data_IF_348432164080
#
_entry.id   IF_348432164080
#
_cell.length_a   1.000
_cell.length_b   1.000
_cell.length_c   1.000
_cell.angle_alpha   90.00
_cell.angle_beta   90.00
_cell.angle_gamma   90.00
#
_symmetry.space_group_name_H-M   'P 1'
#
loop_
_entity.id
_entity.type
_entity.pdbx_description
1 polymer ?
#
# COMPACT_ATOMS: atom_id res chain seq x y z
N UNK A 1 -13.40 -20.59 -1.97
CA UNK A 1 -13.63 -20.88 -0.77
C UNK A 1 -14.20 -19.53 -0.05
N UNK A 2 -14.96 -19.67 1.28
CA UNK A 2 -15.82 -19.16 1.99
C UNK A 2 -15.10 -17.75 2.66
N UNK A 3 -16.16 -16.65 3.17
CA UNK A 3 -15.57 -15.29 3.86
C UNK A 3 -14.95 -15.75 4.85
N UNK A 4 -15.51 -16.79 5.91
CA UNK A 4 -15.16 -17.30 7.11
C UNK A 4 -13.55 -18.06 6.97
N UNK A 5 -13.76 -18.72 5.78
CA UNK A 5 -12.46 -19.60 5.81
C UNK A 5 -11.34 -18.17 4.94
N UNK A 6 -11.94 -17.15 4.19
CA UNK A 6 -10.44 -16.26 3.87
C UNK A 6 -9.95 -15.41 5.05
N UNK A 7 -10.90 -14.87 6.07
CA UNK A 7 -10.80 -14.20 7.44
C UNK A 7 -9.58 -15.16 8.01
N UNK A 8 -9.74 -16.57 8.11
CA UNK A 8 -8.75 -17.53 9.20
C UNK A 8 -7.57 -17.62 8.23
N UNK A 9 -7.95 -17.80 6.92
CA UNK A 9 -6.94 -17.66 6.21
C UNK A 9 -5.65 -16.49 6.72
N UNK A 10 -6.26 -14.99 6.14
CA UNK A 10 -5.68 -13.32 6.60
C UNK A 10 -5.06 -13.74 8.04
N UNK A 11 -5.72 -13.86 8.82
CA UNK A 11 -5.56 -14.01 10.49
C UNK A 11 -4.41 -14.66 10.65
N UNK A 12 -4.17 -15.62 9.68
CA UNK A 12 -2.62 -16.74 10.04
C UNK A 12 -1.85 -15.67 9.61
N UNK A 13 -1.64 -14.78 9.26
CA UNK A 13 -0.55 -13.63 8.70
C UNK A 13 -0.50 -12.75 9.87
N UNK A 14 -1.16 -12.78 10.84
CA UNK A 14 -1.15 -11.72 12.01
C UNK A 14 0.44 -11.49 12.94
N UNK A 15 1.28 -12.66 12.96
CA UNK A 15 2.00 -12.52 13.49
C UNK A 15 2.93 -11.60 12.80
N UNK A 16 3.97 -10.51 14.10
CA UNK A 16 5.20 -9.59 13.77
C UNK A 16 5.77 -10.59 13.45
N UNK A 17 6.89 -10.45 11.89
CA UNK A 17 7.69 -11.03 11.54
C UNK A 17 9.24 -9.89 11.86
N UNK A 18 9.93 -10.86 10.94
CA UNK A 18 11.40 -9.66 11.29
C UNK A 18 11.41 -8.46 10.30
N UNK A 19 11.84 -7.74 10.57
CA UNK A 19 11.88 -6.46 9.78
C UNK A 19 12.24 -6.87 8.11
N UNK A 20 11.08 -6.05 7.23
CA UNK A 20 11.52 -6.91 5.94
C UNK A 20 12.77 -5.86 4.98
N UNK A 21 13.53 -6.19 4.25
CA UNK A 21 14.64 -5.74 3.97
C UNK A 21 15.06 -5.89 2.25
N UNK A 22 13.87 -6.62 1.67
CA UNK A 22 13.32 -6.00 0.10
C UNK A 22 12.23 -6.89 -0.20
N UNK A 23 12.14 -6.75 -1.53
CA UNK A 23 10.48 -7.09 -2.18
C UNK A 23 10.66 -8.10 -2.65
N UNK A 24 11.18 -8.87 -2.63
CA UNK A 24 11.13 -9.93 -3.63
C UNK A 24 10.44 -11.10 -3.61
N UNK A 25 10.16 -11.38 -2.48
CA UNK A 25 8.97 -11.84 -1.79
C UNK A 25 7.24 -11.67 -2.52
N UNK A 26 7.25 -10.20 -2.62
CA UNK A 26 6.26 -9.26 -3.11
C UNK A 26 5.89 -9.52 -4.39
N UNK A 27 7.24 -9.25 -5.30
CA UNK A 27 7.07 -9.01 -6.52
C UNK A 27 6.77 -10.33 -7.00
N UNK A 28 7.01 -11.68 -6.32
CA UNK A 28 7.34 -12.74 -7.03
C UNK A 28 5.62 -13.28 -7.06
N UNK A 29 5.41 -12.41 -5.59
CA UNK A 29 3.60 -12.83 -5.63
C UNK A 29 2.80 -11.92 -6.36
N UNK A 30 3.26 -10.99 -6.91
CA UNK A 30 2.57 -10.24 -7.65
C UNK A 30 2.55 -10.79 -9.41
N UNK A 31 3.48 -11.04 -9.63
CA UNK A 31 4.09 -11.87 -10.36
C UNK A 31 3.22 -13.03 -11.14
N UNK A 32 3.60 -13.74 -9.70
CA UNK A 32 1.92 -14.66 -10.47
C UNK A 32 0.66 -14.16 -10.59
N UNK A 33 0.02 -13.14 -9.79
CA UNK A 33 -1.13 -12.66 -9.71
C UNK A 33 -1.18 -12.02 -11.23
N UNK A 34 0.24 -12.07 -12.18
CA UNK A 34 -0.38 -11.87 -13.90
C UNK A 34 0.19 -9.85 -13.52
N UNK A 35 1.02 -9.23 -12.05
CA UNK A 35 1.58 -8.29 -12.32
C UNK A 35 -0.05 -7.01 -12.57
N UNK A 36 -0.73 -7.07 -11.99
CA UNK A 36 -1.88 -6.30 -11.88
C UNK A 36 -1.56 -4.37 -11.67
N UNK A 37 -0.53 -4.68 -10.90
CA UNK A 37 -0.50 -3.47 -10.27
C UNK A 37 0.29 -2.41 -11.55
N UNK A 38 0.65 -3.02 -12.32
CA UNK A 38 1.20 -2.11 -13.94
C UNK A 38 0.25 -1.74 -14.81
N UNK A 39 -1.43 -2.36 -14.67
CA UNK A 39 -2.34 -1.72 -15.55
C UNK A 39 -3.16 -0.68 -14.46
N UNK A 40 -2.51 -0.15 -13.29
CA UNK A 40 -3.39 1.19 -12.57
C UNK A 40 -2.66 2.05 -13.16
N UNK A 41 -3.21 3.30 -12.48
CA UNK A 41 -2.86 4.73 -12.29
C UNK A 41 -2.80 4.78 -10.82
N UNK A 42 -1.57 5.25 -10.49
CA UNK A 42 -1.55 4.94 -8.94
C UNK A 42 -1.28 6.04 -8.20
N UNK A 43 -1.95 6.44 -7.32
CA UNK A 43 -1.43 7.79 -6.24
C UNK A 43 -0.75 6.96 -4.84
N UNK A 44 0.62 6.93 -5.07
CA UNK A 44 1.18 6.82 -3.73
C UNK A 44 1.46 7.57 -2.73
N UNK A 45 1.23 6.95 -1.31
CA UNK A 45 1.14 7.94 -0.62
C UNK A 45 1.87 7.47 1.22
N UNK A 46 3.07 8.04 1.22
CA UNK A 46 3.99 8.12 2.49
C UNK A 46 3.50 9.29 3.57
N UNK A 47 4.26 8.97 4.52
CA UNK A 47 4.40 9.90 5.71
C UNK A 47 4.17 8.89 6.92
N UNK A 48 4.65 9.89 8.11
CA UNK A 48 4.55 9.86 9.33
C UNK A 48 2.87 9.57 9.65
N UNK A 49 2.19 11.21 9.72
CA UNK A 49 0.82 11.23 10.07
C UNK A 49 0.15 11.83 8.77
N UNK A 50 -1.14 11.71 8.97
CA UNK A 50 -2.20 12.18 7.81
C UNK A 50 -1.98 11.49 6.55
N UNK A 51 -1.43 10.06 6.27
CA UNK A 51 -1.52 9.51 5.33
C UNK A 51 -3.31 8.97 4.82
N UNK A 52 -3.65 8.13 5.50
CA UNK A 52 -4.90 7.86 5.88
C UNK A 52 -6.24 9.33 5.03
N UNK A 53 -6.05 10.29 6.15
CA UNK A 53 -6.81 11.48 5.57
C UNK A 53 -6.54 12.12 3.94
N UNK A 54 -5.22 12.17 4.13
CA UNK A 54 -4.79 12.66 2.43
C UNK A 54 -5.04 11.57 1.49
N UNK A 55 -5.50 10.19 1.79
CA UNK A 55 -6.22 9.21 0.90
C UNK A 55 -7.08 9.54 0.51
N UNK A 56 -8.53 9.88 1.50
CA UNK A 56 -9.08 10.10 1.62
C UNK A 56 -9.78 11.41 0.70
N UNK A 57 -9.11 12.46 1.10
CA UNK A 57 -9.12 13.63 0.16
C UNK A 57 -9.14 13.51 -1.40
N UNK A 58 -7.93 12.80 -1.58
CA UNK A 58 -7.65 12.38 -3.08
C UNK A 58 -8.83 11.40 -3.60
N UNK A 59 -9.10 10.27 -2.64
CA UNK A 59 -10.44 9.46 -3.30
C UNK A 59 -11.37 10.36 -3.38
N UNK A 60 -11.71 11.07 -2.42
CA UNK A 60 -13.18 12.44 -2.61
C UNK A 60 -13.24 12.89 -3.70
N UNK A 61 -11.84 13.56 -3.58
CA UNK A 61 -11.53 14.94 -5.20
C UNK A 61 -11.65 13.72 -6.57
N UNK A 62 -11.52 12.93 -6.70
CA UNK A 62 -11.34 11.81 -8.11
C UNK A 62 -13.04 11.60 -8.51
N UNK A 63 -13.76 10.90 -6.87
CA UNK A 63 -15.01 10.74 -6.84
C UNK A 63 -15.74 12.18 -7.33
N UNK A 64 -15.43 13.11 -7.15
CA UNK A 64 -16.25 14.41 -7.55
C UNK A 64 -15.70 14.52 -9.03
N UNK A 65 -14.78 14.22 -9.68
CA UNK A 65 -14.61 14.54 -10.93
C UNK A 65 -15.13 13.29 -11.94
N UNK A 66 -15.98 12.54 -10.60
CA UNK A 66 -17.05 11.30 -11.55
C UNK A 66 -15.86 10.12 -12.15
N UNK A 67 -14.93 10.01 -11.36
CA UNK A 67 -14.06 8.98 -11.85
C UNK A 67 -14.03 7.67 -10.61
N UNK A 68 -13.81 6.40 -10.91
CA UNK A 68 -13.60 5.60 -10.26
C UNK A 68 -12.51 5.81 -9.89
N UNK A 69 -12.77 5.29 -8.45
CA UNK A 69 -11.31 5.12 -7.04
C UNK A 69 -11.39 4.18 -6.23
N UNK A 70 -9.86 3.41 -6.84
CA UNK A 70 -9.88 2.48 -5.55
C UNK A 70 -8.77 2.96 -4.27
N UNK A 71 -8.88 2.19 -3.00
CA UNK A 71 -8.63 3.24 -2.43
C UNK A 71 -7.96 2.16 -1.43
N UNK A 72 -6.68 1.80 -1.31
CA UNK A 72 -6.20 0.92 0.29
C UNK A 72 -5.45 1.48 1.21
N UNK A 73 -5.99 1.28 2.39
CA UNK A 73 -5.78 2.31 3.69
C UNK A 73 -4.88 1.14 4.77
N UNK A 74 -4.25 1.87 5.59
CA UNK A 74 -4.28 1.03 7.04
C UNK A 74 -3.82 2.16 7.85
N UNK A 75 -4.25 1.54 9.29
CA UNK A 75 -4.80 0.34 9.59
C UNK A 75 -6.24 -0.04 9.52
N UNK A 76 -7.14 -0.74 9.86
CA UNK A 76 -8.45 -1.09 9.89
C UNK A 76 -9.02 -0.52 11.31
N UNK A 77 -10.62 0.04 11.61
CA UNK A 77 -11.05 0.23 12.82
C UNK A 77 -11.65 -1.03 13.06
N UNK A 78 -12.81 -0.91 12.76
CA UNK A 78 -14.00 -1.70 12.87
C UNK A 78 -13.91 -3.92 11.96
N UNK A 79 -13.47 -3.55 10.75
CA UNK A 79 -13.69 -4.33 10.20
C UNK A 79 -12.47 -4.82 8.82
N UNK A 80 -11.72 -5.89 8.57
CA UNK A 80 -10.28 -5.60 7.88
C UNK A 80 -10.97 -5.25 6.05
N UNK A 81 -12.36 -5.00 5.95
CA UNK A 81 -12.92 -4.49 4.32
C UNK A 81 -12.79 -3.23 4.72
N UNK A 82 -12.65 -2.82 5.54
CA UNK A 82 -12.18 -1.34 5.45
C UNK A 82 -11.04 -0.89 4.46
N UNK A 83 -10.19 -1.52 4.90
CA UNK A 83 -8.62 -1.34 3.75
C UNK A 83 -8.85 -1.36 2.54
N UNK A 84 -9.94 -2.03 2.04
CA UNK A 84 -10.07 -2.10 0.68
C UNK A 84 -11.24 -1.45 -0.10
N UNK A 85 -11.55 -0.42 -0.85
CA UNK A 85 -12.69 0.47 -0.69
C UNK A 85 -12.97 0.95 -2.55
N UNK A 86 -13.79 0.36 -3.40
CA UNK A 86 -14.04 1.23 -4.21
C UNK A 86 -15.17 1.74 -4.42
N UNK A 87 -14.52 3.33 -5.16
CA UNK A 87 -15.70 4.63 -4.79
C UNK A 87 -16.04 5.16 -3.35
N UNK A 88 -16.07 4.45 -2.23
CA UNK A 88 -16.17 4.86 -1.12
C UNK A 88 -16.80 3.81 -0.22
N UNK A 89 -17.22 2.32 -1.01
CA UNK A 89 -17.66 1.14 -0.39
C UNK A 89 -16.70 0.48 -0.30
N UNK A 90 -16.43 -0.28 0.82
CA UNK A 90 -15.77 -1.71 1.70
C UNK A 90 -16.03 -2.51 0.21
N UNK A 91 -14.56 -3.42 0.12
CA UNK A 91 -15.04 -4.44 -0.76
C UNK A 91 -16.18 -5.23 -0.42
N UNK A 92 -16.87 -6.20 -0.97
CA UNK A 92 -17.80 -7.06 -0.28
C UNK A 92 -17.05 -8.45 0.19
N UNK A 93 -17.84 -8.97 0.95
CA UNK A 93 -17.11 -9.68 1.43
C UNK A 93 -17.15 -11.56 0.68
N UNK A 94 -18.27 -11.49 -0.61
CA UNK A 94 -17.86 -12.26 -1.62
C UNK A 94 -16.51 -12.42 -2.90
N UNK A 95 -16.57 -10.74 -3.13
CA UNK A 95 -15.58 -10.63 -3.74
C UNK A 95 -14.29 -10.58 -3.13
N UNK A 96 -14.23 -10.19 -1.54
CA UNK A 96 -12.96 -10.45 -0.31
C UNK A 96 -12.22 -12.22 -0.91
N UNK A 97 -13.56 -13.03 -0.40
CA UNK A 97 -13.13 -14.37 -0.41
C UNK A 97 -13.05 -15.14 -1.69
N UNK A 98 -13.41 -14.26 -2.81
CA UNK A 98 -12.99 -15.17 -4.29
C UNK A 98 -11.38 -14.16 -4.54
N UNK A 99 -10.72 -13.03 -4.47
CA UNK A 99 -9.77 -12.47 -4.08
C UNK A 99 -8.59 -13.08 -3.33
N UNK A 100 -8.61 -13.62 -1.92
CA UNK A 100 -8.34 -13.99 -0.95
C UNK A 100 -8.25 -15.64 -1.71
N UNK A 101 -8.68 -16.27 -1.94
CA UNK A 101 -8.28 -17.83 -2.95
C UNK A 101 -7.61 -17.49 -4.14
N UNK A 102 -7.52 -16.39 -4.85
CA UNK A 102 -6.34 -16.44 -6.06
C UNK A 102 -5.31 -16.06 -5.62
N UNK A 103 -5.18 -15.10 -4.66
CA UNK A 103 -4.01 -14.60 -3.59
C UNK A 103 -3.10 -16.06 -2.99
N UNK A 104 -4.08 -16.68 -2.59
CA UNK A 104 -3.31 -17.55 -1.60
C UNK A 104 -3.26 -18.83 -2.42
N UNK A 105 -3.40 -19.31 -3.42
CA UNK A 105 -2.96 -20.22 -4.97
C UNK A 105 -1.72 -19.57 -5.17
N UNK A 106 -1.59 -18.27 -5.45
CA UNK A 106 -0.12 -17.62 -6.03
C UNK A 106 1.06 -17.33 -4.83
N UNK A 107 0.45 -17.22 -3.61
CA UNK A 107 1.14 -17.56 -1.97
C UNK A 107 1.71 -18.76 -2.92
N UNK A 108 1.22 -20.06 -2.36
CA UNK A 108 1.50 -21.76 -2.59
C UNK A 108 2.35 -21.81 -3.92
N UNK A 109 2.07 -21.25 -5.48
CA UNK A 109 2.80 -21.04 -6.48
C UNK A 109 4.11 -20.37 -6.43
N UNK A 110 3.85 -19.51 -5.08
CA UNK A 110 5.50 -18.21 -5.63
C UNK A 110 6.30 -19.43 -4.76
N UNK A 111 6.18 -20.08 -4.11
CA UNK A 111 7.68 -20.84 -3.21
C UNK A 111 8.36 -20.25 -2.02
N UNK A 112 7.49 -18.99 -1.59
CA UNK A 112 7.62 -18.40 -0.70
C UNK A 112 7.21 -18.18 0.57
N UNK A 113 7.77 -17.90 1.77
CA UNK A 113 7.06 -18.71 2.71
C UNK A 113 7.05 -16.96 3.68
N UNK A 114 6.48 -16.34 5.04
CA UNK A 114 6.68 -15.64 5.64
C UNK A 114 6.08 -14.30 5.43
N UNK A 115 5.12 -14.17 4.58
CA UNK A 115 4.34 -12.85 3.82
C UNK A 115 3.64 -12.51 5.51
N UNK A 116 3.79 -11.15 5.27
CA UNK A 116 2.69 -11.08 6.16
C UNK A 116 1.10 -10.13 5.77
N UNK A 117 0.80 -10.07 6.82
CA UNK A 117 -1.05 -9.93 6.37
C UNK A 117 -1.22 -8.32 5.50
N UNK A 118 -0.42 -7.23 5.98
CA UNK A 118 -0.40 -6.43 4.83
C UNK A 118 -0.06 -6.56 3.68
N UNK A 119 0.85 -7.60 3.25
CA UNK A 119 1.24 -8.05 1.72
C UNK A 119 0.08 -9.03 1.24
N UNK A 120 -0.46 -9.80 2.08
CA UNK A 120 -1.78 -10.56 1.51
C UNK A 120 -3.06 -9.48 0.77
N UNK A 121 -2.93 -8.23 2.25
CA UNK A 121 -4.31 -7.51 1.29
C UNK A 121 -3.94 -6.45 0.61
N UNK A 122 -2.53 -5.99 0.29
CA UNK A 122 -2.31 -5.41 -0.42
C UNK A 122 -2.30 -6.21 -1.77
N UNK A 123 -2.00 -7.37 -2.04
CA UNK A 123 -2.00 -8.07 -3.10
C UNK A 123 -3.90 -7.96 -3.12
N UNK A 124 -4.59 -8.31 -2.81
CA UNK A 124 -5.82 -7.99 -2.67
C UNK A 124 -6.30 -6.72 -3.56
N UNK A 125 -5.88 -5.83 -2.90
CA UNK A 125 -6.67 -4.92 -3.17
C UNK A 125 -6.08 -3.98 -4.48
N UNK A 126 -4.39 -4.74 -4.75
CA UNK A 126 -4.38 -4.35 -6.46
C UNK A 126 -4.79 -5.01 -7.09
N UNK A 127 -5.05 -6.36 -6.92
CA UNK A 127 -5.73 -7.37 -8.13
C UNK A 127 -7.40 -7.06 -8.30
N UNK A 128 -8.17 -6.63 -7.04
CA UNK A 128 -9.43 -5.57 -6.86
C UNK A 128 -9.70 -4.59 -7.51
N UNK A 129 -8.66 -3.49 -7.46
CA UNK A 129 -8.58 -2.45 -8.23
C UNK A 129 -8.61 -2.67 -9.22
N UNK A 130 -7.33 -3.71 -10.52
CA UNK A 130 -7.49 -3.89 -11.53
C UNK A 130 -8.79 -4.70 -12.01
N UNK A 131 -9.35 -5.39 -11.25
CA UNK A 131 -10.82 -5.98 -12.21
C UNK A 131 -11.92 -5.26 -12.14
N UNK A 132 -12.04 -4.55 -10.72
CA UNK A 132 -12.99 -3.23 -10.95
C UNK A 132 -12.64 -1.67 -11.97
N UNK A 133 -11.63 -1.84 -12.81
CA UNK A 133 -11.31 -1.30 -13.84
C UNK A 133 -11.05 0.26 -13.33
N UNK A 134 -10.51 0.29 -11.77
CA UNK A 134 -10.57 1.88 -10.86
C UNK A 134 -9.80 2.97 -11.97
N UNK A 135 -9.90 4.05 -12.24
CA UNK A 135 -9.40 5.33 -13.15
C UNK A 135 -8.40 5.48 -12.06
N UNK A 136 -8.35 5.57 -10.97
CA UNK A 136 -7.16 5.77 -10.54
C UNK A 136 -7.33 4.82 -8.83
N UNK A 137 -5.73 4.57 -8.98
CA UNK A 137 -6.09 3.59 -7.28
C UNK A 137 -5.04 4.48 -5.99
N UNK A 138 -5.42 4.69 -5.06
CA UNK A 138 -4.97 5.84 -4.43
C UNK A 138 -4.07 4.44 -3.15
N UNK A 139 -3.21 4.39 -2.77
CA UNK A 139 -2.49 3.30 -2.03
C UNK A 139 -1.30 3.93 -0.93
N UNK A 140 -2.03 3.45 0.43
CA UNK A 140 -1.26 4.07 1.53
C UNK A 140 -0.02 2.86 1.73
N UNK A 141 1.20 3.65 2.20
CA UNK A 141 2.53 2.79 2.53
C UNK A 141 2.14 2.28 4.20
N UNK A 142 2.40 0.99 4.53
CA UNK A 142 2.12 0.84 6.14
C UNK A 142 3.18 1.44 6.85
N UNK A 143 4.45 1.05 6.50
CA UNK A 143 5.31 1.39 7.47
C UNK A 143 6.50 1.97 6.02
N UNK A 144 7.35 3.20 6.60
CA UNK A 144 7.99 3.60 5.90
C UNK A 144 7.73 4.11 4.66
N UNK A 145 8.43 3.07 3.62
CA UNK A 145 8.24 3.32 1.88
C UNK A 145 9.39 2.87 1.26
N UNK A 146 10.35 2.96 1.35
CA UNK A 146 11.27 1.78 0.54
C UNK A 146 11.04 0.87 0.64
N UNK A 147 11.09 -0.38 1.37
CA UNK A 147 10.92 -1.86 1.90
C UNK A 147 9.47 -2.30 1.89
N UNK A 148 8.64 -1.44 1.83
CA UNK A 148 7.12 -1.31 2.01
C UNK A 148 6.45 -2.04 1.04
N UNK A 149 5.77 -3.29 1.17
CA UNK A 149 4.99 -3.64 0.04
C UNK A 149 4.71 -3.34 -1.11
N UNK A 150 3.99 -2.28 -0.81
CA UNK A 150 3.17 -1.09 -1.60
C UNK A 150 3.99 -0.27 -2.60
N UNK A 151 4.90 -0.57 -2.50
CA UNK A 151 6.52 0.09 -3.49
C UNK A 151 7.00 -0.06 -4.45
N UNK A 152 6.16 -1.83 -4.75
CA UNK A 152 6.55 -2.42 -6.23
C UNK A 152 5.58 -1.99 -7.58
N UNK A 153 5.11 -0.71 -6.46
CA UNK A 153 4.08 0.29 -7.55
C UNK A 153 5.05 1.31 -8.82
N UNK A 154 4.72 1.64 -9.80
CA UNK A 154 5.12 3.04 -10.75
C UNK A 154 4.11 3.81 -10.54
N UNK A 155 4.18 4.84 -9.49
CA UNK A 155 2.67 6.06 -9.39
C UNK A 155 3.01 6.40 -10.32
N UNK A 156 1.67 7.76 -10.92
CA UNK A 156 1.46 8.38 -11.33
C UNK A 156 1.94 9.84 -10.75
N UNK A 157 1.66 10.04 -8.77
CA UNK A 157 2.42 10.73 -8.18
C UNK A 157 2.51 10.17 -7.07
N UNK A 158 3.86 10.54 -6.62
CA UNK A 158 3.80 10.21 -4.84
C UNK A 158 3.50 11.59 -4.23
N UNK A 159 3.25 11.06 -2.92
CA UNK A 159 2.69 11.96 -2.07
C UNK A 159 3.83 11.68 -0.68
N UNK A 160 4.30 12.68 -0.19
CA UNK A 160 4.84 12.47 1.40
C UNK A 160 4.08 13.42 2.08
N UNK A 161 3.36 12.96 2.87
CA UNK A 161 3.03 13.79 4.05
C UNK A 161 3.75 14.20 4.83
N UNK A 162 3.69 14.10 6.35
CA UNK A 162 4.77 14.55 7.58
C UNK A 162 5.90 13.50 7.60
N UNK A 163 7.05 13.84 8.03
CA UNK A 163 8.33 13.04 8.71
C UNK A 163 8.34 13.45 10.05
N UNK A 164 7.76 12.75 11.03
CA UNK A 164 8.71 12.83 12.24
C UNK A 164 8.74 11.55 12.59
N UNK A 165 9.78 11.00 14.20
CA UNK A 165 9.97 10.40 14.54
C UNK A 165 9.42 9.16 14.71
N UNK A 166 8.92 7.84 14.20
CA UNK A 166 8.03 6.97 14.51
C UNK A 166 8.56 5.97 13.94
N UNK A 167 8.20 4.86 14.92
CA UNK A 167 8.87 2.87 14.13
C UNK A 167 10.46 3.14 14.42
N UNK A 168 10.88 4.23 15.23
CA UNK A 168 12.63 3.90 14.96
C UNK A 168 13.36 2.53 15.40
N UNK A 169 12.35 1.72 16.04
CA UNK A 169 13.16 0.37 15.81
C UNK A 169 13.55 -0.41 14.43
N UNK A 170 12.25 -0.07 13.68
CA UNK A 170 12.24 -0.69 12.10
C UNK A 170 12.77 0.76 10.95
N UNK A 171 13.04 1.86 11.57
CA UNK A 171 13.18 2.99 10.50
C UNK A 171 14.27 3.61 10.15
N UNK A 172 15.14 3.33 11.68
CA UNK A 172 16.18 4.49 12.40
C UNK A 172 15.38 5.19 13.13
N UNK A 173 16.91 5.34 13.60
CA UNK A 173 17.00 5.94 14.88
C UNK A 173 17.01 7.66 14.93
N UNK A 174 16.79 8.03 13.59
CA UNK A 174 17.04 9.77 12.89
C UNK A 174 15.94 9.83 12.04
N UNK A 175 15.36 11.51 12.12
CA UNK A 175 14.48 12.00 11.13
C UNK A 175 15.25 11.50 9.51
N UNK A 176 16.60 11.84 9.55
CA UNK A 176 17.28 11.44 7.80
C UNK A 176 17.01 9.69 7.43
N UNK A 177 17.12 9.18 8.86
CA UNK A 177 16.86 7.20 8.18
C UNK A 177 15.28 7.07 7.91
N UNK A 178 14.50 8.08 8.88
CA UNK A 178 12.89 7.95 8.50
C UNK A 178 12.08 9.04 6.89
N UNK A 179 13.04 9.87 6.89
CA UNK A 179 12.72 10.66 5.70
C UNK A 179 13.85 9.63 4.67
N UNK A 180 15.04 8.90 4.17
CA UNK A 180 15.68 7.64 3.60
C UNK A 180 14.31 6.55 2.52
N UNK A 181 13.46 6.21 4.13
CA UNK A 181 12.27 5.51 3.99
C UNK A 181 11.08 5.39 3.15
N UNK A 182 10.73 6.65 3.55
CA UNK A 182 9.14 7.00 3.25
C UNK A 182 9.74 7.51 1.84
N UNK A 183 10.88 8.69 1.40
CA UNK A 183 11.14 9.18 -0.13
C UNK A 183 11.36 8.04 -1.17
N UNK A 184 11.37 6.52 -0.60
CA UNK A 184 11.77 5.51 -1.42
C UNK A 184 10.50 5.30 -2.03
N UNK A 185 9.43 5.85 -2.09
CA UNK A 185 8.40 5.63 -3.13
C UNK A 185 8.71 6.34 -3.78
N UNK A 186 9.70 7.85 -4.20
CA UNK A 186 9.86 8.64 -5.26
C UNK A 186 10.50 7.99 -6.53
N UNK A 187 9.47 8.30 -7.64
CA UNK A 187 10.35 7.39 -8.63
C UNK A 187 11.13 8.18 -9.64
N UNK A 188 11.85 7.98 -10.53
CA UNK A 188 12.92 8.86 -11.23
C UNK A 188 11.56 9.64 -12.52
N UNK A 189 11.94 10.97 -13.02
CA UNK A 189 10.76 11.72 -13.39
C UNK A 189 9.28 11.79 -13.13
N UNK A 190 8.56 11.14 -11.68
CA UNK A 190 7.56 11.03 -11.69
C UNK A 190 7.41 11.89 -10.15
N UNK A 191 6.15 13.25 -10.89
CA UNK A 191 6.30 14.10 -9.76
C UNK A 191 5.98 13.76 -8.12
N UNK A 192 6.39 14.29 -6.78
CA UNK A 192 6.37 14.19 -5.84
C UNK A 192 5.74 15.15 -5.26
N UNK A 193 4.64 15.10 -4.08
CA UNK A 193 3.92 16.18 -3.70
C UNK A 193 4.05 16.23 -2.02
N UNK A 194 4.71 17.13 -1.58
CA UNK A 194 5.49 17.26 -0.37
C UNK A 194 4.42 18.14 0.83
N UNK A 195 3.95 17.58 1.88
CA UNK A 195 3.67 18.31 2.89
C UNK A 195 4.41 19.52 3.13
N UNK A 196 3.85 20.96 3.39
CA UNK A 196 4.70 22.25 3.24
C UNK A 196 5.29 21.90 5.57
N UNK A 197 6.08 22.40 5.31
CA UNK A 197 6.77 23.10 6.83
C UNK A 197 7.56 21.59 7.09
N UNK A 198 8.15 21.04 6.54
CA UNK A 198 9.29 19.74 6.98
C UNK A 198 10.49 20.67 7.57
N UNK A 199 11.25 19.54 8.23
CA UNK A 199 12.73 19.73 8.52
C UNK A 199 13.49 19.91 7.15
N UNK A 200 14.36 20.78 7.42
CA UNK A 200 15.41 21.28 6.19
C UNK A 200 16.46 19.61 6.03
N UNK A 201 16.18 19.11 7.01
CA UNK A 201 17.61 17.72 6.49
C UNK A 201 16.49 16.64 5.81
N UNK A 202 15.39 16.66 6.50
CA UNK A 202 14.14 15.67 5.39
C UNK A 202 14.14 16.33 3.90
N UNK A 203 13.82 17.27 4.12
CA UNK A 203 13.95 17.92 2.66
C UNK A 203 14.83 17.79 1.59
N UNK A 204 16.26 17.69 2.26
CA UNK A 204 17.05 17.39 1.60
C UNK A 204 17.37 16.19 0.85
N UNK A 205 16.91 15.26 2.05
CA UNK A 205 16.52 13.95 1.66
C UNK A 205 15.70 13.91 0.41
N UNK A 206 14.52 14.67 0.95
CA UNK A 206 13.24 13.61 -0.50
C UNK A 206 14.03 14.43 -1.77
N UNK A 207 14.31 15.89 -2.04
CA UNK A 207 14.99 16.92 -3.00
C UNK A 207 16.28 16.15 -3.72
N UNK A 208 16.76 14.95 -3.20
CA UNK A 208 18.07 14.05 -3.81
C UNK A 208 17.48 12.94 -4.46
N UNK A 209 16.05 12.68 -4.61
CA UNK A 209 15.75 11.50 -5.59
C UNK A 209 14.81 11.68 -6.60
#
# INVERSE_FOLDING_TARGET
MTYEQAYEYISNFSKSGEPVKDLIRFVILMRMLGNPHNELKIVHVAGTNGKGSVCEYISNAVKADKKSVGKFTSPYIDCIEERIQVNGKYISKPAFALLCEQVKNAVEQSGFEGFSQFEILCAIALLYFYKEQVSVAVIETGIGGLYDCTNVVNPAVSVITTVALDHTDILGESLTDIAHHKAGIIKPSIPCVVAPLQDKEVMNIIEAK
#
